data_IF_950658321205
#
_entry.id   IF_950658321205
#
_cell.length_a   1.000
_cell.length_b   1.000
_cell.length_c   1.000
_cell.angle_alpha   90.00
_cell.angle_beta   90.00
_cell.angle_gamma   90.00
#
_symmetry.space_group_name_H-M   'P 1'
#
loop_
_entity.id
_entity.type
_entity.pdbx_description
1 polymer ?
#
# COMPACT_ATOMS: atom_id res chain seq x y z
N UNK A 1 -31.13 -54.19 -21.74
CA UNK A 1 -30.04 -54.30 -22.74
C UNK A 1 -29.86 -51.89 -21.89
N UNK A 2 -28.94 -52.32 -21.26
CA UNK A 2 -28.34 -50.51 -21.22
C UNK A 2 -27.62 -49.70 -21.15
N UNK A 3 -28.26 -48.55 -21.95
CA UNK A 3 -27.71 -47.16 -22.54
C UNK A 3 -27.10 -46.13 -21.92
N UNK A 4 -25.73 -46.99 -21.58
CA UNK A 4 -24.49 -45.97 -21.01
C UNK A 4 -24.33 -44.12 -21.64
N UNK A 5 -25.09 -43.35 -21.26
CA UNK A 5 -24.82 -42.30 -21.42
C UNK A 5 -23.61 -41.08 -21.42
N UNK A 6 -22.86 -41.12 -22.26
CA UNK A 6 -21.68 -40.84 -22.28
C UNK A 6 -21.57 -39.25 -21.50
N UNK A 7 -21.41 -38.97 -20.06
CA UNK A 7 -21.31 -37.21 -19.91
C UNK A 7 -19.87 -36.54 -20.61
N UNK A 8 -19.85 -35.89 -21.18
CA UNK A 8 -18.84 -35.20 -21.80
C UNK A 8 -18.26 -34.05 -21.01
N UNK A 9 -17.48 -34.69 -20.17
CA UNK A 9 -16.30 -33.43 -19.33
C UNK A 9 -16.24 -32.14 -20.50
N UNK A 10 -16.97 -31.03 -20.04
CA UNK A 10 -16.91 -29.14 -20.51
C UNK A 10 -15.16 -29.32 -20.00
N UNK A 11 -14.26 -29.33 -20.21
CA UNK A 11 -13.37 -28.48 -19.71
C UNK A 11 -13.53 -27.37 -19.18
N UNK A 12 -12.93 -26.62 -18.03
CA UNK A 12 -13.47 -25.91 -16.92
C UNK A 12 -12.26 -24.86 -17.89
N UNK A 13 -13.29 -23.51 -18.52
CA UNK A 13 -12.15 -22.28 -19.11
C UNK A 13 -12.12 -21.52 -18.10
N UNK A 14 -10.92 -21.83 -16.95
CA UNK A 14 -10.26 -21.18 -16.56
C UNK A 14 -8.93 -22.00 -15.98
N UNK A 15 -8.58 -22.13 -17.32
CA UNK A 15 -6.94 -22.19 -18.11
C UNK A 15 -6.54 -21.23 -18.92
N UNK A 16 -6.08 -20.11 -18.26
CA UNK A 16 -5.79 -18.81 -19.01
C UNK A 16 -5.31 -17.85 -17.34
N UNK A 17 -4.32 -18.14 -17.38
CA UNK A 17 -2.84 -17.36 -16.95
C UNK A 17 -2.32 -18.09 -15.95
N UNK A 18 -2.32 -19.21 -15.49
CA UNK A 18 -1.35 -19.87 -14.99
C UNK A 18 -0.17 -20.35 -15.54
N UNK A 19 0.30 -19.26 -16.39
CA UNK A 19 2.07 -19.76 -16.77
C UNK A 19 2.89 -19.91 -15.81
N UNK A 20 3.81 -20.60 -15.84
CA UNK A 20 4.62 -21.70 -15.71
C UNK A 20 5.22 -20.49 -13.81
N UNK A 21 5.23 -21.04 -13.10
CA UNK A 21 6.23 -20.49 -11.82
C UNK A 21 7.96 -20.20 -12.75
N UNK A 22 8.14 -19.59 -12.87
CA UNK A 22 9.14 -19.76 -14.40
C UNK A 22 10.51 -19.56 -13.47
N UNK A 23 11.49 -20.76 -13.87
CA UNK A 23 12.83 -21.33 -12.97
C UNK A 23 13.25 -19.41 -13.15
N UNK A 24 13.18 -18.86 -13.93
CA UNK A 24 14.41 -17.55 -14.47
C UNK A 24 14.03 -16.48 -13.07
N UNK A 25 13.14 -16.87 -11.76
CA UNK A 25 12.99 -16.22 -10.39
C UNK A 25 13.92 -16.52 -10.04
N UNK A 26 14.05 -18.02 -9.71
CA UNK A 26 15.49 -18.48 -9.03
C UNK A 26 16.64 -18.46 -9.36
N UNK A 27 17.07 -17.99 -10.43
CA UNK A 27 18.51 -17.66 -10.93
C UNK A 27 18.77 -16.41 -10.94
N UNK A 28 17.91 -15.43 -10.22
CA UNK A 28 18.33 -13.72 -10.14
C UNK A 28 19.23 -13.11 -8.66
N UNK A 29 20.64 -13.70 -8.71
CA UNK A 29 21.47 -13.80 -7.85
C UNK A 29 21.94 -11.90 -8.31
N UNK A 30 21.75 -11.07 -7.49
CA UNK A 30 21.77 -9.57 -7.77
C UNK A 30 23.17 -8.87 -7.99
N UNK A 31 24.08 -9.79 -8.94
CA UNK A 31 24.95 -9.15 -9.50
C UNK A 31 25.03 -8.26 -10.22
N UNK A 32 23.89 -7.64 -11.46
CA UNK A 32 24.21 -6.82 -12.00
C UNK A 32 22.72 -6.07 -12.18
N UNK A 33 22.77 -5.38 -11.06
CA UNK A 33 21.32 -4.10 -10.56
C UNK A 33 19.88 -4.86 -10.64
N UNK A 34 19.89 -6.05 -10.86
CA UNK A 34 18.42 -6.94 -10.10
C UNK A 34 18.24 -6.34 -9.27
N UNK A 35 16.64 -5.22 -8.36
CA UNK A 35 16.39 -5.34 -7.23
C UNK A 35 16.79 -5.80 -6.38
N UNK A 36 17.24 -6.49 -5.69
CA UNK A 36 17.46 -6.75 -3.88
C UNK A 36 15.87 -5.75 -3.60
N UNK A 37 14.74 -6.87 -3.38
CA UNK A 37 13.90 -6.63 -2.51
C UNK A 37 14.03 -6.72 -0.75
N UNK A 38 14.68 -5.34 -0.63
CA UNK A 38 14.88 -4.76 0.61
C UNK A 38 14.01 -4.46 1.22
N UNK A 39 13.51 -4.80 2.49
CA UNK A 39 12.54 -4.41 3.51
C UNK A 39 12.53 -2.80 3.62
N UNK A 40 11.04 -2.11 2.99
CA UNK A 40 11.09 -0.91 3.00
C UNK A 40 11.26 0.02 4.11
N UNK A 41 12.53 0.38 4.04
CA UNK A 41 13.36 1.42 4.88
C UNK A 41 12.65 2.73 5.27
N UNK A 42 11.76 3.14 4.57
CA UNK A 42 11.25 4.12 4.71
C UNK A 42 9.39 3.92 4.75
N UNK A 43 8.75 5.16 5.33
CA UNK A 43 7.49 5.27 5.48
C UNK A 43 6.85 6.08 4.47
N UNK A 44 5.91 5.77 3.57
CA UNK A 44 4.95 6.62 2.38
C UNK A 44 4.17 7.56 3.32
N UNK A 45 4.84 8.80 3.53
CA UNK A 45 3.57 9.98 4.31
C UNK A 45 2.59 10.40 3.25
N UNK A 46 2.91 10.11 2.14
CA UNK A 46 1.77 10.71 1.46
C UNK A 46 0.13 9.81 1.25
N UNK A 47 0.61 8.65 1.99
CA UNK A 47 -0.98 7.41 1.71
C UNK A 47 -1.80 8.34 3.03
N UNK A 48 -2.84 7.88 2.73
CA UNK A 48 -4.43 9.09 2.70
C UNK A 48 -4.15 9.15 4.06
N UNK A 49 -3.98 7.52 5.27
CA UNK A 49 -4.00 7.64 6.99
C UNK A 49 -3.17 8.11 7.03
N UNK A 50 -2.23 8.09 6.62
CA UNK A 50 -0.90 9.45 7.31
C UNK A 50 -0.77 10.19 7.16
N UNK A 51 -0.96 10.92 5.80
CA UNK A 51 -0.90 11.98 5.48
C UNK A 51 -2.59 12.99 6.47
N UNK A 52 -3.51 12.39 6.63
CA UNK A 52 -4.62 13.02 7.30
C UNK A 52 -3.94 13.38 8.52
N UNK A 53 -3.02 12.77 9.45
CA UNK A 53 -2.86 13.13 10.65
C UNK A 53 -1.81 14.72 10.36
N UNK A 54 -0.60 14.45 9.30
CA UNK A 54 0.26 15.58 9.12
C UNK A 54 -0.88 16.57 8.64
N UNK A 55 -1.93 16.40 8.08
CA UNK A 55 -1.98 17.53 7.61
C UNK A 55 -3.46 18.26 9.27
N UNK A 56 -3.59 17.65 9.75
CA UNK A 56 -4.50 17.85 10.90
C UNK A 56 -3.39 18.53 11.72
N UNK A 57 -2.14 18.19 12.05
CA UNK A 57 -1.34 18.30 13.05
C UNK A 57 -0.73 19.79 12.50
N UNK A 58 -0.73 19.94 11.22
CA UNK A 58 -0.13 21.14 10.59
C UNK A 58 -0.97 22.55 10.50
N UNK A 59 -2.00 22.58 10.57
CA UNK A 59 -3.28 23.33 10.96
C UNK A 59 -3.31 23.89 12.58
N UNK A 60 -2.72 22.66 13.49
CA UNK A 60 -2.53 22.86 15.17
C UNK A 60 -1.53 23.27 15.24
N UNK A 61 -0.62 23.43 14.57
CA UNK A 61 0.48 24.16 14.81
C UNK A 61 0.86 25.18 14.01
N UNK A 62 -0.03 26.12 13.32
CA UNK A 62 0.12 27.36 13.16
C UNK A 62 0.80 27.23 11.54
N UNK A 63 0.88 25.84 11.09
CA UNK A 63 2.19 25.76 10.09
C UNK A 63 3.49 25.71 10.60
N UNK A 64 3.80 25.74 11.36
CA UNK A 64 5.32 25.58 11.38
C UNK A 64 5.74 23.93 11.59
N UNK A 65 6.31 24.20 10.37
CA UNK A 65 7.28 22.83 9.97
C UNK A 65 7.34 21.62 11.19
N UNK A 66 8.70 22.74 12.03
CA UNK A 66 9.21 22.08 13.31
C UNK A 66 8.36 21.78 14.48
N UNK A 67 7.75 22.43 14.70
CA UNK A 67 6.47 22.39 15.94
C UNK A 67 5.80 20.93 15.25
N UNK A 68 5.02 20.92 14.19
CA UNK A 68 4.90 19.65 13.06
C UNK A 68 4.98 18.28 13.73
N UNK A 69 5.99 18.02 13.14
CA UNK A 69 7.21 17.52 13.43
C UNK A 69 7.12 16.51 14.87
N UNK A 70 7.58 17.66 15.53
CA UNK A 70 7.94 17.26 17.19
C UNK A 70 6.33 16.49 17.45
N UNK A 71 5.18 17.39 17.65
CA UNK A 71 4.22 16.90 17.67
C UNK A 71 4.07 15.81 17.43
N UNK A 72 3.67 15.38 16.28
CA UNK A 72 3.66 13.68 15.69
C UNK A 72 4.73 12.71 16.71
N UNK A 73 5.78 13.24 16.23
CA UNK A 73 6.98 12.17 17.22
C UNK A 73 6.52 12.03 18.72
N UNK A 74 5.49 12.86 18.96
CA UNK A 74 5.41 12.80 20.54
C UNK A 74 4.22 12.14 20.60
N UNK A 75 3.49 12.17 19.90
CA UNK A 75 2.19 11.60 19.87
C UNK A 75 1.70 10.33 18.92
N UNK A 76 2.81 10.03 18.27
CA UNK A 76 2.50 8.74 17.47
C UNK A 76 4.31 8.62 17.13
N UNK A 77 5.01 8.23 17.78
CA UNK A 77 6.66 7.57 17.74
C UNK A 77 6.73 6.67 17.10
N UNK A 78 6.31 6.00 16.30
CA UNK A 78 6.24 4.74 15.91
C UNK A 78 6.47 5.02 14.50
N UNK A 79 5.55 5.68 14.09
CA UNK A 79 4.66 6.23 12.86
C UNK A 79 5.76 7.32 12.33
N UNK A 80 6.46 8.64 12.76
CA UNK A 80 7.09 9.47 12.62
C UNK A 80 8.26 9.47 13.02
N UNK A 81 8.90 8.88 13.72
CA UNK A 81 9.86 8.80 14.05
C UNK A 81 11.08 9.25 13.55
N UNK A 82 10.86 8.59 11.82
CA UNK A 82 11.91 9.18 11.13
C UNK A 82 11.62 10.65 10.09
N UNK A 83 10.27 11.28 10.47
CA UNK A 83 9.72 12.03 9.75
C UNK A 83 10.08 13.15 10.39
N UNK A 84 11.03 14.36 9.58
CA UNK A 84 11.84 15.59 9.77
C UNK A 84 11.15 16.90 9.44
N UNK A 85 11.60 17.83 10.06
CA UNK A 85 11.29 19.06 9.95
C UNK A 85 11.41 19.69 7.85
N UNK A 86 12.31 18.97 7.55
CA UNK A 86 12.57 19.75 6.26
C UNK A 86 11.87 18.95 5.36
N UNK A 87 11.73 17.29 5.43
CA UNK A 87 10.83 17.35 4.87
C UNK A 87 9.30 17.81 4.63
N UNK A 88 8.81 17.74 5.83
CA UNK A 88 7.36 18.93 5.78
C UNK A 88 7.95 20.46 5.12
N UNK A 89 8.78 21.24 5.62
CA UNK A 89 9.02 22.07 4.61
C UNK A 89 9.08 22.75 3.41
N UNK A 90 9.51 20.95 3.09
CA UNK A 90 9.48 20.84 1.19
C UNK A 90 7.87 20.84 0.39
N UNK A 91 7.19 20.15 1.55
CA UNK A 91 5.70 19.93 1.10
C UNK A 91 5.22 21.68 0.92
N UNK A 92 5.35 22.26 2.03
CA UNK A 92 4.66 23.63 2.14
C UNK A 92 5.19 24.47 0.91
N UNK A 93 4.37 25.50 0.57
CA UNK A 93 4.53 26.51 -0.09
C UNK A 93 5.89 27.69 0.96
N UNK A 94 6.87 27.93 0.31
CA UNK A 94 7.81 29.04 1.53
C UNK A 94 7.17 30.24 1.67
N UNK A 95 6.88 30.88 2.98
CA UNK A 95 5.77 31.84 3.63
C UNK A 95 4.50 31.55 3.11
N UNK A 96 3.98 31.14 2.95
CA UNK A 96 2.46 30.64 2.70
C UNK A 96 1.53 29.48 3.69
N UNK A 97 0.82 29.47 3.85
CA UNK A 97 0.12 28.54 4.75
C UNK A 97 -0.46 27.72 4.26
N UNK A 98 0.15 27.00 2.92
CA UNK A 98 -0.49 25.76 2.04
C UNK A 98 0.27 24.51 1.50
N UNK A 99 -0.16 23.74 1.06
CA UNK A 99 0.61 22.92 0.82
C UNK A 99 1.21 23.25 -1.00
N UNK A 100 2.28 22.50 -1.49
CA UNK A 100 2.32 22.86 -2.80
C UNK A 100 1.81 21.89 -3.83
N UNK A 101 1.41 22.57 -4.88
CA UNK A 101 0.46 21.74 -6.02
C UNK A 101 1.23 20.52 -5.99
N UNK A 102 2.14 20.44 -6.35
CA UNK A 102 2.46 18.79 -6.25
C UNK A 102 2.55 18.08 -4.82
N UNK A 103 3.10 18.61 -4.21
CA UNK A 103 2.19 17.61 -2.70
C UNK A 103 0.41 17.13 -2.79
N UNK A 104 -0.17 17.91 -3.02
CA UNK A 104 -1.37 17.54 -3.51
C UNK A 104 -1.75 16.99 -4.36
N UNK A 105 -1.32 16.63 -5.29
CA UNK A 105 -0.93 15.68 -6.87
C UNK A 105 -0.95 14.57 -6.01
N UNK A 106 0.67 14.38 -5.76
CA UNK A 106 1.21 13.17 -4.50
C UNK A 106 0.06 12.58 -3.64
N UNK A 107 -0.76 13.48 -2.93
CA UNK A 107 -1.71 12.68 -2.04
C UNK A 107 -3.02 12.32 -2.92
N UNK A 108 -3.38 13.20 -4.00
CA UNK A 108 -4.10 12.60 -4.31
C UNK A 108 -3.96 11.75 -5.24
N UNK A 109 -2.72 11.11 -6.01
CA UNK A 109 -2.33 9.92 -6.81
C UNK A 109 -1.86 8.61 -5.83
N UNK A 110 -1.94 9.03 -4.59
CA UNK A 110 -1.92 8.16 -3.34
C UNK A 110 -0.28 7.80 -3.25
N UNK A 111 0.65 8.30 -4.23
CA UNK A 111 1.75 7.94 -4.37
C UNK A 111 2.33 7.35 -3.94
N UNK A 112 2.09 5.89 -4.27
CA UNK A 112 3.34 4.84 -3.69
C UNK A 112 3.99 5.33 -5.33
N UNK A 113 5.19 6.06 -4.42
CA UNK A 113 6.50 6.00 -5.90
C UNK A 113 6.28 4.79 -6.45
N UNK A 114 5.76 4.75 -8.10
CA UNK A 114 6.05 3.55 -9.10
C UNK A 114 7.85 3.44 -9.20
N UNK A 115 7.98 2.62 -8.79
CA UNK A 115 9.57 2.00 -9.02
C UNK A 115 10.51 1.95 -7.56
N UNK A 116 9.84 2.66 -6.36
CA UNK A 116 10.43 2.50 -4.96
C UNK A 116 10.83 1.29 -3.74
N UNK A 117 9.57 0.17 -4.33
CA UNK A 117 10.25 -1.22 -3.50
C UNK A 117 9.18 -0.96 -2.15
N UNK A 118 7.93 -0.06 -2.37
CA UNK A 118 7.25 0.28 -1.27
C UNK A 118 6.49 -0.97 -0.64
N UNK A 119 7.02 -1.81 0.15
CA UNK A 119 5.95 -2.34 0.84
C UNK A 119 4.99 -2.19 1.63
N UNK A 120 3.79 -2.32 1.46
CA UNK A 120 2.77 -1.74 2.51
C UNK A 120 3.15 -1.80 3.91
N UNK A 121 2.31 -0.99 4.83
CA UNK A 121 2.66 -1.10 6.21
C UNK A 121 2.51 -2.61 6.99
N UNK A 122 1.39 -3.54 5.55
CA UNK A 122 1.01 -5.25 6.24
C UNK A 122 2.17 -6.03 5.89
N UNK A 123 3.37 -5.61 5.10
CA UNK A 123 4.17 -6.58 4.58
C UNK A 123 5.27 -7.37 5.59
N UNK A 124 5.62 -6.49 7.28
CA UNK A 124 5.72 -7.18 7.87
C UNK A 124 4.62 -8.31 8.82
N UNK A 125 3.46 -8.83 8.27
CA UNK A 125 2.96 -9.45 8.90
C UNK A 125 1.84 -10.22 7.66
N UNK A 126 2.85 -11.05 7.04
CA UNK A 126 2.31 -11.69 5.98
C UNK A 126 1.10 -12.91 6.18
N UNK A 127 0.82 -13.50 7.43
CA UNK A 127 -0.50 -14.10 8.07
C UNK A 127 -1.74 -13.32 7.98
N UNK A 128 -1.33 -11.97 8.91
CA UNK A 128 -2.51 -10.88 8.72
C UNK A 128 -2.72 -10.53 7.27
N UNK A 129 -1.94 -10.56 6.36
CA UNK A 129 -2.60 -10.48 4.40
C UNK A 129 -2.77 -11.69 4.61
N UNK A 130 -2.68 -13.03 4.79
CA UNK A 130 -3.13 -13.99 3.86
C UNK A 130 -4.47 -13.84 4.76
N UNK A 131 -5.10 -13.89 5.88
CA UNK A 131 -6.26 -14.19 6.44
C UNK A 131 -7.06 -12.69 6.30
N UNK A 132 -6.84 -11.77 5.49
CA UNK A 132 -7.69 -10.89 4.97
C UNK A 132 -7.69 -10.95 3.41
N UNK A 133 -6.41 -11.54 2.79
CA UNK A 133 -7.03 -12.18 1.35
C UNK A 133 -8.37 -13.06 1.39
N UNK A 134 -8.08 -13.88 2.21
CA UNK A 134 -8.97 -15.45 2.48
C UNK A 134 -10.34 -14.44 2.17
N UNK A 135 -10.73 -13.74 3.68
CA UNK A 135 -11.89 -13.65 3.89
C UNK A 135 -12.55 -12.21 2.91
N UNK A 136 -11.65 -12.04 2.38
CA UNK A 136 -11.92 -10.87 0.75
C UNK A 136 -11.91 -11.88 -0.58
N UNK A 137 -11.54 -12.68 -0.83
CA UNK A 137 -11.87 -13.78 -1.76
C UNK A 137 -13.53 -14.80 -1.26
N UNK A 138 -13.42 -15.27 -0.04
CA UNK A 138 -14.49 -15.69 -0.10
C UNK A 138 -16.25 -15.13 -0.09
N UNK A 139 -15.71 -13.52 0.05
CA UNK A 139 -16.90 -12.74 -0.20
C UNK A 139 -17.22 -12.59 -1.80
N UNK A 140 -16.01 -12.73 -1.90
CA UNK A 140 -16.23 -12.25 -3.99
C UNK A 140 -16.91 -14.27 -4.45
N UNK A 141 -16.37 -15.15 -3.78
CA UNK A 141 -16.95 -16.33 -4.40
C UNK A 141 -18.44 -16.58 -3.80
N UNK A 142 -18.63 -15.58 -2.72
CA UNK A 142 -20.32 -15.29 -2.42
C UNK A 142 -20.94 -14.59 -3.25
N UNK A 143 -20.77 -14.28 -4.32
CA UNK A 143 -21.20 -13.38 -5.11
C UNK A 143 -21.69 -11.77 -4.31
N UNK A 144 -20.77 -11.47 -3.34
CA UNK A 144 -20.57 -10.49 -2.70
C UNK A 144 -19.98 -9.47 -3.35
N UNK A 145 -20.02 -7.84 -3.88
CA UNK A 145 -19.31 -7.30 -4.32
C UNK A 145 -18.45 -6.61 -3.67
N UNK A 146 -17.14 -6.69 -3.19
CA UNK A 146 -16.21 -6.11 -2.48
C UNK A 146 -15.89 -4.94 -2.89
N UNK A 147 -16.39 -3.57 -2.26
CA UNK A 147 -16.33 -2.39 -2.23
C UNK A 147 -15.24 -1.89 -1.40
N UNK A 148 -14.96 -0.92 -1.41
CA UNK A 148 -13.93 0.06 -0.33
C UNK A 148 -14.08 -0.20 0.79
N UNK A 149 -15.77 0.27 1.28
CA UNK A 149 -16.32 0.13 2.48
C UNK A 149 -16.47 -0.60 3.06
N UNK A 150 -16.60 -2.09 2.51
CA UNK A 150 -16.54 -3.62 2.99
C UNK A 150 -15.04 -4.13 2.89
N UNK A 151 -13.80 -3.52 2.38
CA UNK A 151 -12.52 -3.64 2.52
C UNK A 151 -12.32 -3.35 3.55
N UNK A 152 -12.62 -2.08 4.00
CA UNK A 152 -12.53 -1.25 5.14
C UNK A 152 -13.12 -1.50 6.69
N UNK A 153 -14.19 -2.31 6.41
CA UNK A 153 -14.51 -3.04 7.76
C UNK A 153 -14.13 -4.64 8.17
N UNK A 154 -13.54 -4.88 7.04
CA UNK A 154 -12.65 -6.15 7.48
C UNK A 154 -10.54 -5.91 8.11
N UNK A 155 -10.48 -4.42 7.62
CA UNK A 155 -9.13 -3.94 8.13
C UNK A 155 -9.23 -3.22 9.37
#
# INVERSE_FOLDING_TARGET
>A
MVASSKKTLVPDTIKVSCLRKEEWRLSRNGIRGGAIQSEATRMNYYHPYVWCYINRKMCQTAWSSAATAKALQRDFPVLFAKLNKGTIQQWKVKGENRWTDRTLLNVKNRSVLEGSGHAGILTPYPDTINEINTILRSLRTSGISVNISIGQSII
#
